data_IF_527310980635
#
_entry.id   IF_527310980635
#
_cell.length_a   1.000
_cell.length_b   1.000
_cell.length_c   1.000
_cell.angle_alpha   90.00
_cell.angle_beta   90.00
_cell.angle_gamma   90.00
#
_symmetry.space_group_name_H-M   'P 1'
#
loop_
_entity.id
_entity.type
_entity.pdbx_description
1 polymer ?
#
# COMPACT_ATOMS: atom_id res chain seq x y z
N UNK A 1 -25.50 22.50 -16.89
CA UNK A 1 -25.48 21.12 -15.52
C UNK A 1 -24.08 20.88 -15.58
N UNK A 2 -23.91 21.01 -13.83
CA UNK A 2 -22.44 20.53 -13.40
C UNK A 2 -22.12 19.30 -13.72
N UNK A 3 -21.37 18.73 -13.55
CA UNK A 3 -21.00 17.67 -13.59
C UNK A 3 -21.01 17.16 -11.80
N UNK A 4 -21.44 16.00 -11.92
CA UNK A 4 -21.39 15.32 -10.50
C UNK A 4 -19.76 14.77 -10.16
N UNK A 5 -19.37 15.26 -9.14
CA UNK A 5 -17.83 14.97 -9.02
C UNK A 5 -17.83 13.56 -9.01
N UNK A 6 -16.57 13.40 -9.82
CA UNK A 6 -16.09 11.82 -9.96
C UNK A 6 -15.91 11.57 -8.96
N UNK A 7 -16.09 9.83 -8.03
CA UNK A 7 -15.80 9.09 -7.31
C UNK A 7 -14.59 9.08 -6.84
N UNK A 8 -14.03 8.38 -6.26
CA UNK A 8 -12.21 8.36 -5.67
C UNK A 8 -11.78 7.29 -6.89
N UNK A 9 -12.06 6.28 -6.83
CA UNK A 9 -12.27 5.04 -7.90
C UNK A 9 -11.86 5.61 -9.48
N UNK A 10 -13.15 6.44 -9.40
CA UNK A 10 -12.80 6.84 -11.27
C UNK A 10 -11.90 7.77 -11.63
N UNK A 11 -11.73 8.58 -10.12
CA UNK A 11 -10.41 9.31 -10.48
C UNK A 11 -9.59 8.71 -10.58
N UNK A 12 -9.28 7.86 -9.61
CA UNK A 12 -8.19 7.01 -9.69
C UNK A 12 -7.44 6.15 -11.12
N UNK A 13 -8.75 5.75 -11.62
CA UNK A 13 -8.60 4.82 -13.11
C UNK A 13 -8.09 6.23 -14.15
N UNK A 14 -8.93 6.92 -14.38
CA UNK A 14 -8.46 8.28 -14.94
C UNK A 14 -6.78 9.14 -14.99
N UNK A 15 -6.24 8.55 -14.32
CA UNK A 15 -5.37 9.38 -13.73
C UNK A 15 -4.19 8.67 -15.12
N UNK A 16 -2.86 9.41 -15.37
CA UNK A 16 -2.22 8.33 -16.24
C UNK A 16 -1.12 7.17 -15.63
N UNK A 17 -0.78 6.74 -16.32
CA UNK A 17 -0.31 5.01 -15.46
C UNK A 17 0.66 5.41 -14.83
N UNK A 18 1.81 6.10 -14.77
CA UNK A 18 2.82 6.58 -13.79
C UNK A 18 2.31 7.43 -12.72
N UNK A 19 1.26 8.09 -12.63
CA UNK A 19 0.53 8.23 -11.75
C UNK A 19 -0.50 7.78 -10.59
N UNK A 20 -0.79 6.42 -11.48
CA UNK A 20 -0.90 5.46 -10.41
C UNK A 20 -0.12 4.25 -10.05
N UNK A 21 0.65 4.52 -10.55
CA UNK A 21 2.29 3.23 -10.06
C UNK A 21 2.33 4.47 -8.88
N UNK A 22 2.67 5.71 -8.90
CA UNK A 22 3.07 6.47 -8.06
C UNK A 22 1.90 6.57 -6.75
N UNK A 23 0.74 6.84 -6.85
CA UNK A 23 -0.23 6.07 -5.60
C UNK A 23 -0.14 5.03 -4.95
N UNK A 24 0.39 3.72 -6.53
CA UNK A 24 0.41 2.42 -5.58
C UNK A 24 1.89 2.30 -4.63
N UNK A 25 2.58 3.04 -4.87
CA UNK A 25 3.81 3.19 -4.51
C UNK A 25 4.05 3.48 -3.31
N UNK A 26 2.93 4.94 -3.17
CA UNK A 26 2.99 5.42 -1.69
C UNK A 26 2.13 4.22 -0.92
N UNK A 27 1.17 3.92 -1.46
CA UNK A 27 0.34 2.96 -0.33
C UNK A 27 1.60 1.58 -0.09
N UNK A 28 1.91 0.74 -1.21
CA UNK A 28 3.15 0.27 -0.78
C UNK A 28 3.97 0.81 0.57
N UNK A 29 4.46 1.79 0.49
CA UNK A 29 4.96 2.47 1.67
C UNK A 29 4.31 2.00 2.86
N UNK A 30 3.16 2.77 3.13
CA UNK A 30 2.33 2.65 4.44
C UNK A 30 2.45 1.25 4.54
N UNK A 31 2.08 0.45 3.71
CA UNK A 31 2.24 -1.02 3.81
C UNK A 31 3.56 -1.76 5.16
N UNK A 32 4.65 -1.50 4.70
CA UNK A 32 5.65 -2.07 5.31
C UNK A 32 5.81 -1.60 6.69
N UNK A 33 5.62 -1.04 7.11
CA UNK A 33 5.17 -1.22 8.70
C UNK A 33 4.74 -2.55 9.43
N UNK A 34 3.73 -2.95 8.59
CA UNK A 34 2.56 -3.94 9.10
C UNK A 34 3.58 -5.41 8.88
N UNK A 35 4.21 -5.47 7.06
CA UNK A 35 5.46 -6.84 7.25
C UNK A 35 6.25 -6.81 8.19
N UNK A 36 6.86 -5.12 8.46
CA UNK A 36 8.04 -5.64 9.55
C UNK A 36 7.84 -6.15 10.65
N UNK A 37 6.62 -5.53 11.44
CA UNK A 37 6.18 -6.09 12.63
C UNK A 37 6.46 -7.05 12.66
N UNK A 38 5.51 -8.69 11.49
CA UNK A 38 5.33 -9.55 11.70
C UNK A 38 6.51 -10.45 11.61
N UNK A 39 7.63 -9.73 10.57
CA UNK A 39 9.34 -10.35 10.76
C UNK A 39 9.49 -10.06 12.08
N UNK A 40 9.51 -8.91 12.79
CA UNK A 40 9.88 -8.70 14.15
C UNK A 40 9.55 -10.04 15.40
N UNK A 41 8.18 -10.34 14.82
CA UNK A 41 7.69 -10.90 16.15
C UNK A 41 7.64 -12.02 15.50
N UNK A 42 7.72 -12.81 14.48
CA UNK A 42 7.71 -14.13 14.08
C UNK A 42 9.58 -14.82 13.86
N UNK A 43 10.45 -13.53 13.02
CA UNK A 43 11.72 -13.92 12.89
C UNK A 43 11.77 -14.33 11.36
N UNK A 44 10.60 -14.38 10.35
CA UNK A 44 10.38 -14.90 9.12
C UNK A 44 10.33 -14.14 8.23
N UNK A 45 10.93 -13.80 7.22
CA UNK A 45 10.95 -13.02 6.09
C UNK A 45 11.89 -11.94 6.15
N UNK A 46 11.70 -11.25 4.95
CA UNK A 46 13.59 -10.20 4.75
C UNK A 46 12.68 -8.53 4.46
N UNK A 47 12.56 -8.19 5.12
CA UNK A 47 12.11 -6.58 5.36
C UNK A 47 13.02 -5.87 4.56
N UNK A 48 14.28 -6.33 4.23
CA UNK A 48 15.30 -5.42 3.94
C UNK A 48 15.30 -5.61 1.91
N UNK A 49 14.67 -6.91 2.02
CA UNK A 49 14.28 -7.35 0.34
C UNK A 49 13.17 -6.31 -0.23
N UNK A 50 11.97 -6.35 0.97
CA UNK A 50 10.66 -5.64 0.62
C UNK A 50 11.03 -4.12 0.50
N UNK A 51 11.92 -3.95 1.24
CA UNK A 51 12.05 -2.09 0.93
C UNK A 51 13.34 -1.50 0.11
N UNK A 52 14.13 -2.26 -0.64
CA UNK A 52 15.18 -2.88 -1.56
C UNK A 52 14.10 -2.39 -2.99
N UNK A 53 13.29 -3.43 -3.14
CA UNK A 53 12.63 -3.51 -4.13
C UNK A 53 11.55 -2.09 -4.59
N UNK A 54 10.87 -1.92 -3.41
CA UNK A 54 10.27 -0.76 -3.34
C UNK A 54 10.86 0.75 -3.86
N UNK A 55 12.43 0.78 -2.79
CA UNK A 55 13.11 1.54 -3.16
C UNK A 55 13.57 1.64 -5.15
N UNK A 56 13.73 0.98 -5.80
CA UNK A 56 14.11 0.55 -6.75
C UNK A 56 12.72 1.00 -7.91
N UNK A 57 11.75 0.97 -7.39
CA UNK A 57 10.12 1.00 -8.00
C UNK A 57 9.96 2.86 -7.94
N UNK A 58 10.85 3.49 -6.93
CA UNK A 58 11.06 5.12 -6.53
C UNK A 58 12.18 5.62 -7.12
N UNK A 59 13.11 4.68 -7.81
CA UNK A 59 14.03 5.15 -8.69
C UNK A 59 13.99 4.97 -10.34
N UNK A 60 13.10 4.09 -10.75
CA UNK A 60 12.13 3.85 -11.87
C UNK A 60 11.16 5.05 -12.15
N UNK A 61 10.33 5.45 -10.99
CA UNK A 61 9.23 6.18 -11.45
C UNK A 61 10.16 8.27 -11.64
N UNK A 62 11.24 8.08 -11.08
CA UNK A 62 12.40 9.42 -10.73
C UNK A 62 12.86 9.28 -12.04
N UNK A 63 13.11 8.82 -12.51
CA UNK A 63 14.22 8.42 -13.67
C UNK A 63 13.36 7.37 -14.70
N UNK A 64 12.80 8.10 -15.82
CA UNK A 64 12.16 7.13 -17.10
C UNK A 64 12.96 7.03 -17.74
N UNK A 65 13.35 5.51 -18.29
CA UNK A 65 14.43 5.27 -18.73
C UNK A 65 15.46 4.15 -17.44
N UNK A 66 15.55 4.18 -16.62
CA UNK A 66 15.97 2.86 -15.56
C UNK A 66 15.96 1.38 -15.56
N UNK A 67 16.85 1.14 -16.13
CA UNK A 67 16.64 -0.01 -16.40
C UNK A 67 17.40 -1.26 -15.21
N UNK A 68 15.71 -1.21 -15.10
CA UNK A 68 15.41 -2.32 -13.48
C UNK A 68 14.46 -3.78 -14.03
N UNK A 69 15.98 -4.92 -14.07
CA UNK A 69 15.14 -6.32 -13.94
C UNK A 69 13.59 -6.25 -13.04
N UNK A 70 12.42 -5.99 -13.49
CA UNK A 70 11.17 -6.36 -12.32
C UNK A 70 10.89 -7.48 -12.18
N UNK A 71 11.47 -8.63 -13.21
CA UNK A 71 11.48 -9.82 -12.89
C UNK A 71 11.50 -10.02 -12.12
N UNK A 72 13.27 -10.38 -12.08
CA UNK A 72 13.89 -10.69 -10.62
C UNK A 72 13.79 -9.94 -9.37
N UNK A 73 12.80 -8.80 -9.56
CA UNK A 73 12.51 -8.49 -8.32
C UNK A 73 11.64 -8.89 -7.58
N UNK A 74 10.59 -9.36 -8.98
CA UNK A 74 9.13 -10.43 -8.51
C UNK A 74 9.62 -11.57 -7.81
N UNK A 75 10.67 -12.49 -8.21
CA UNK A 75 10.95 -13.86 -7.69
C UNK A 75 11.34 -13.58 -6.66
N UNK A 76 12.12 -12.45 -6.23
CA UNK A 76 12.59 -12.50 -4.75
C UNK A 76 11.87 -11.84 -3.58
N UNK A 77 10.76 -11.28 -4.13
CA UNK A 77 9.36 -10.63 -3.28
C UNK A 77 8.67 -11.93 -2.91
N UNK A 78 8.72 -12.93 -4.28
CA UNK A 78 8.34 -14.09 -3.81
C UNK A 78 8.61 -14.96 -2.39
N UNK A 79 9.92 -14.82 -2.66
CA UNK A 79 10.32 -15.37 -0.76
C UNK A 79 10.27 -15.09 0.27
N UNK A 80 9.78 -13.57 -0.11
CA UNK A 80 9.49 -12.25 1.00
C UNK A 80 7.61 -13.02 1.82
N UNK A 81 6.94 -13.69 1.10
CA UNK A 81 5.63 -14.07 1.24
C UNK A 81 5.75 -15.17 2.71
N UNK A 82 5.00 -14.75 3.36
CA UNK A 82 4.69 -15.57 4.70
C UNK A 82 4.34 -16.70 4.25
N UNK A 83 4.93 -18.15 5.30
CA UNK A 83 4.24 -19.58 4.98
C UNK A 83 3.22 -19.18 5.01
N UNK A 84 2.38 -20.36 3.99
CA UNK A 84 1.01 -20.79 3.58
C UNK A 84 0.59 -21.30 5.05
N UNK A 85 1.04 -22.09 5.97
CA UNK A 85 0.39 -22.46 7.15
C UNK A 85 0.64 -21.75 8.02
N UNK A 86 0.86 -20.00 8.21
CA UNK A 86 0.59 -19.11 9.25
C UNK A 86 -0.44 -18.10 8.37
N UNK A 87 -1.77 -19.05 9.41
CA UNK A 87 -2.87 -18.41 8.96
C UNK A 87 -3.20 -17.09 10.35
N UNK A 88 -2.05 -16.20 10.87
CA UNK A 88 -2.30 -15.17 11.76
C UNK A 88 -2.21 -14.50 11.42
N UNK A 89 -3.04 -13.22 12.03
CA UNK A 89 -3.37 -12.19 11.56
C UNK A 89 -2.19 -11.20 10.45
N UNK A 90 -1.22 -11.60 11.44
CA UNK A 90 0.18 -10.58 10.82
C UNK A 90 0.85 -10.98 9.84
N UNK A 91 0.45 -12.29 9.58
CA UNK A 91 0.93 -13.15 8.21
C UNK A 91 -0.33 -12.70 7.01
N UNK A 92 -1.29 -12.69 7.20
CA UNK A 92 -2.03 -11.96 6.23
C UNK A 92 -1.48 -10.31 5.77
N UNK A 93 -1.85 -9.45 7.08
CA UNK A 93 -1.10 -8.34 6.37
C UNK A 93 0.40 -8.19 6.10
N UNK A 94 1.78 -9.03 6.32
CA UNK A 94 2.38 -9.12 5.59
C UNK A 94 2.21 -9.82 4.42
N UNK A 95 1.67 -10.57 3.92
CA UNK A 95 0.96 -10.93 2.66
C UNK A 95 0.66 -9.59 1.51
N UNK A 96 -0.64 -9.20 2.42
CA UNK A 96 -1.19 -7.72 1.87
C UNK A 96 0.30 -6.91 1.03
N UNK A 97 1.55 -6.50 1.81
CA UNK A 97 2.66 -5.90 1.57
C UNK A 97 3.38 -5.90 0.35
N UNK A 98 3.46 -7.75 0.55
CA UNK A 98 4.50 -8.20 -0.25
C UNK A 98 3.30 -8.19 -2.16
N UNK A 99 1.76 -8.90 -1.55
CA UNK A 99 1.41 -8.52 -2.67
C UNK A 99 0.98 -7.19 -3.71
N UNK A 100 0.87 -6.41 -2.55
CA UNK A 100 0.88 -4.72 -3.31
C UNK A 100 1.83 -4.29 -3.87
N UNK A 101 3.10 -4.88 -3.61
CA UNK A 101 4.10 -4.24 -4.08
C UNK A 101 4.43 -5.17 -5.31
N UNK A 102 4.45 -6.41 -5.44
CA UNK A 102 4.47 -7.37 -6.82
C UNK A 102 3.30 -6.45 -8.00
N UNK A 103 1.97 -6.51 -7.72
CA UNK A 103 0.89 -5.72 -8.44
C UNK A 103 1.48 -4.35 -8.90
N UNK A 104 2.54 -3.88 -8.11
CA UNK A 104 2.94 -2.51 -8.69
C UNK A 104 4.18 -3.15 -9.35
N UNK A 105 4.94 -3.96 -9.52
CA UNK A 105 5.95 -4.38 -10.49
C UNK A 105 5.20 -4.95 -11.77
N UNK A 106 4.28 -5.71 -11.41
CA UNK A 106 3.61 -6.46 -12.85
C UNK A 106 2.87 -4.94 -13.68
N UNK A 107 2.48 -3.65 -13.21
CA UNK A 107 2.14 -2.54 -14.28
C UNK A 107 3.44 -1.60 -14.57
N UNK A 108 4.61 -2.21 -14.47
CA UNK A 108 5.80 -1.58 -14.82
C UNK A 108 6.14 -2.16 -15.40
N UNK A 109 5.52 -3.98 -15.53
CA UNK A 109 6.73 -4.34 -16.99
C UNK A 109 4.75 -4.46 -17.95
N UNK A 110 3.73 -3.78 -17.57
CA UNK A 110 3.03 -3.67 -18.80
C UNK A 110 2.06 -4.81 -18.43
N UNK A 111 1.96 -5.37 -17.41
CA UNK A 111 0.97 -6.75 -17.34
C UNK A 111 -0.14 -6.48 -16.38
N UNK A 112 -0.49 -5.63 -15.50
CA UNK A 112 -1.52 -5.27 -14.61
C UNK A 112 -1.94 -4.10 -14.51
N UNK A 113 -2.12 -3.08 -15.75
CA UNK A 113 -2.66 -2.11 -15.92
C UNK A 113 -3.77 -1.22 -14.97
N UNK A 114 -4.79 -2.17 -14.74
CA UNK A 114 -5.68 -1.67 -13.41
C UNK A 114 -5.66 -2.22 -12.39
N UNK A 115 -4.42 -2.46 -11.41
CA UNK A 115 -4.28 -3.10 -10.32
C UNK A 115 -4.24 -1.91 -9.41
N UNK A 116 -3.89 -0.69 -9.54
CA UNK A 116 -3.90 -0.08 -8.66
C UNK A 116 -4.85 0.00 -7.73
N UNK A 117 -6.78 0.26 -8.55
CA UNK A 117 -7.68 0.42 -7.69
C UNK A 117 -7.70 -1.47 -6.42
N UNK A 118 -7.18 -2.48 -7.18
CA UNK A 118 -6.91 -3.47 -6.20
C UNK A 118 -5.87 -3.32 -4.98
N UNK A 119 -4.71 -2.06 -5.31
CA UNK A 119 -4.03 -2.17 -4.04
C UNK A 119 -4.57 -1.00 -3.31
N UNK A 120 -5.48 0.11 -3.65
CA UNK A 120 -6.59 0.76 -2.81
C UNK A 120 -7.31 -0.51 -2.08
N UNK A 121 -7.71 -0.69 -2.74
CA UNK A 121 -9.05 -1.73 -1.58
C UNK A 121 -8.42 -2.74 -1.00
N UNK A 122 -7.06 -3.23 -1.17
CA UNK A 122 -6.12 -3.76 -0.18
C UNK A 122 -5.98 -3.07 1.18
N UNK A 123 -5.13 -1.73 0.88
CA UNK A 123 -4.81 -1.08 2.22
C UNK A 123 -6.49 -1.06 3.27
N UNK A 124 -7.64 -1.18 2.57
CA UNK A 124 -8.28 -0.52 3.22
C UNK A 124 -9.21 -1.35 3.85
N UNK A 125 -8.61 -3.21 3.21
CA UNK A 125 -9.51 -3.81 3.72
C UNK A 125 -8.39 -4.11 4.57
N UNK A 126 -7.38 -3.98 4.87
CA UNK A 126 -6.42 -3.92 6.13
C UNK A 126 -6.98 -3.54 7.01
N UNK A 127 -7.09 -2.43 7.04
CA UNK A 127 -7.94 -1.57 8.10
C UNK A 127 -9.33 -2.35 8.47
N UNK A 128 -10.31 -2.58 7.97
CA UNK A 128 -11.49 -3.38 8.23
C UNK A 128 -11.47 -4.20 8.79
N UNK A 129 -10.01 -5.51 8.75
CA UNK A 129 -9.84 -6.17 8.94
C UNK A 129 -9.22 -6.35 11.01
N UNK A 130 -8.44 -5.33 10.75
CA UNK A 130 -8.21 -4.83 11.80
C UNK A 130 -9.16 -4.42 13.05
N UNK A 131 -10.13 -3.53 12.50
CA UNK A 131 -11.25 -3.12 13.33
C UNK A 131 -12.57 -4.12 13.71
N UNK A 132 -12.30 -5.55 12.60
CA UNK A 132 -13.19 -6.64 13.00
C UNK A 132 -12.97 -7.59 13.78
N UNK A 133 -11.43 -7.89 14.06
CA UNK A 133 -10.39 -8.57 15.01
C UNK A 133 -10.77 -7.62 16.20
N UNK A 134 -10.93 -6.26 16.44
CA UNK A 134 -10.72 -5.37 17.62
C UNK A 134 -12.00 -5.08 18.35
N UNK A 135 -13.21 -5.66 17.35
CA UNK A 135 -14.79 -5.39 18.06
C UNK A 135 -15.10 -6.82 18.33
N UNK A 136 -14.47 -7.75 17.79
CA UNK A 136 -15.52 -9.16 17.96
C UNK A 136 -16.29 -9.10 17.80
N UNK A 137 -17.31 -10.04 18.45
CA UNK A 137 -18.70 -11.08 17.55
C UNK A 137 -19.53 -9.93 17.87
N UNK A 138 -19.96 -9.00 16.63
CA UNK A 138 -20.75 -7.94 16.64
C UNK A 138 -21.63 -8.24 14.96
N UNK A 139 -23.31 -7.91 15.55
CA UNK A 139 -23.75 -8.11 13.79
C UNK A 139 -23.38 -7.07 12.85
N UNK A 140 -23.78 -8.03 11.51
CA UNK A 140 -22.66 -7.16 10.17
C UNK A 140 -23.72 -5.88 9.91
N UNK A 141 -24.96 -5.52 10.14
CA UNK A 141 -25.10 -4.12 10.27
C UNK A 141 -24.31 -2.91 11.00
N UNK A 142 -24.17 -3.36 12.39
CA UNK A 142 -23.41 -2.98 13.23
C UNK A 142 -21.66 -2.30 13.08
N UNK A 143 -21.39 -3.90 12.60
CA UNK A 143 -19.63 -3.71 12.30
C UNK A 143 -19.62 -3.02 10.90
N UNK A 144 -20.41 -2.40 10.19
CA UNK A 144 -20.41 -1.47 9.26
C UNK A 144 -20.40 -0.33 9.27
N UNK A 145 -21.44 -0.02 10.20
CA UNK A 145 -21.26 1.15 10.78
C UNK A 145 -19.85 1.71 12.14
N UNK A 146 -19.74 0.81 12.57
CA UNK A 146 -18.37 1.07 13.61
C UNK A 146 -17.34 1.40 12.30
N UNK A 147 -17.19 0.37 11.34
CA UNK A 147 -16.24 0.64 10.29
C UNK A 147 -16.05 1.67 9.75
N UNK A 148 -17.43 2.14 9.45
CA UNK A 148 -17.53 3.65 8.59
C UNK A 148 -16.92 4.69 9.41
N UNK A 149 -17.16 4.80 10.90
CA UNK A 149 -17.13 5.86 12.05
C UNK A 149 -15.77 5.48 12.42
N UNK A 150 -14.67 4.39 12.04
CA UNK A 150 -13.64 4.59 12.92
C UNK A 150 -12.61 5.32 12.60
N UNK A 151 -12.18 5.64 13.70
CA UNK A 151 -10.64 6.59 13.29
C UNK A 151 -9.66 6.16 11.95
N UNK A 152 -9.03 4.97 12.25
CA UNK A 152 -8.39 4.16 11.47
C UNK A 152 -9.13 4.60 10.06
N UNK A 153 -9.92 3.88 10.04
CA UNK A 153 -10.82 3.88 8.75
C UNK A 153 -11.08 5.44 7.85
N UNK A 154 -10.90 6.32 8.63
CA UNK A 154 -10.83 8.32 8.41
C UNK A 154 -9.93 8.36 8.29
N UNK A 155 -8.61 8.33 8.91
CA UNK A 155 -7.27 8.23 8.23
C UNK A 155 -6.42 7.53 7.40
N UNK A 156 -7.45 6.12 6.81
CA UNK A 156 -6.63 5.54 5.71
C UNK A 156 -7.40 6.58 4.92
N UNK A 157 -8.72 6.60 4.35
CA UNK A 157 -9.12 7.42 3.82
C UNK A 157 -8.38 8.87 3.15
N UNK A 158 -8.70 10.00 3.83
CA UNK A 158 -7.87 10.49 4.10
C UNK A 158 -6.15 10.47 3.60
N UNK A 159 -5.54 9.62 4.13
CA UNK A 159 -4.41 9.49 3.57
C UNK A 159 -4.62 8.78 2.03
N UNK A 160 -5.30 8.20 1.83
CA UNK A 160 -5.57 8.03 0.17
C UNK A 160 -6.09 9.36 -0.19
N UNK A 161 -6.87 10.08 -0.41
CA UNK A 161 -7.45 11.03 -0.70
C UNK A 161 -6.48 12.12 -0.95
N UNK A 162 -5.27 12.57 0.19
CA UNK A 162 -3.98 13.00 -0.20
C UNK A 162 -3.09 12.61 -1.03
N UNK A 163 -2.81 11.01 -0.75
CA UNK A 163 -2.05 10.59 -2.02
C UNK A 163 -2.52 10.92 -3.28
N UNK A 164 -4.05 10.94 -3.54
CA UNK A 164 -4.95 10.54 -4.52
C UNK A 164 -4.92 12.31 -5.09
N UNK A 165 -4.71 13.48 -4.28
CA UNK A 165 -4.56 14.47 -4.77
C UNK A 165 -3.15 15.18 -5.54
N UNK A 166 -2.12 14.43 -4.66
CA UNK A 166 -0.84 14.37 -4.95
C UNK A 166 -0.32 13.97 -6.34
N UNK A 167 -0.84 12.89 -6.71
CA UNK A 167 -0.41 11.97 -8.18
C UNK A 167 -1.62 13.06 -9.36
N UNK A 168 -2.67 13.64 -8.69
CA UNK A 168 -3.32 14.32 -9.86
C UNK A 168 -2.42 15.58 -10.21
N UNK A 169 -1.75 16.48 -9.32
CA UNK A 169 -0.54 16.95 -9.95
C UNK A 169 0.48 16.79 -10.75
N UNK A 170 1.35 17.61 -11.22
CA UNK A 170 2.72 17.08 -12.33
C UNK A 170 3.37 16.47 -11.08
N UNK A 171 4.03 15.15 -11.43
CA UNK A 171 4.54 14.25 -10.94
C UNK A 171 6.48 14.57 -11.60
N UNK A 172 7.02 15.93 -11.08
CA UNK A 172 8.69 15.98 -10.88
C UNK A 172 9.15 15.01 -9.78
N UNK A 173 10.57 15.27 -10.04
CA UNK A 173 11.13 14.71 -9.06
C UNK A 173 10.92 15.08 -7.53
N UNK A 174 10.60 16.58 -7.35
CA UNK A 174 10.55 17.14 -5.88
C UNK A 174 9.02 16.43 -5.72
N UNK A 175 7.87 16.85 -6.51
CA UNK A 175 6.60 15.74 -5.65
C UNK A 175 7.19 14.28 -5.70
N UNK A 176 8.09 13.79 -6.36
CA UNK A 176 7.76 11.97 -5.78
C UNK A 176 8.21 11.83 -4.80
N UNK A 177 9.70 13.16 -4.55
CA UNK A 177 9.89 12.96 -2.96
C UNK A 177 9.22 13.45 -1.97
N UNK A 178 8.62 14.14 -1.89
CA UNK A 178 7.47 14.71 -1.21
C UNK A 178 6.07 13.56 -1.06
N UNK A 179 5.50 12.69 -2.14
CA UNK A 179 5.17 11.56 -2.14
C UNK A 179 5.36 10.36 -1.01
N UNK A 180 6.78 10.52 -1.58
CA UNK A 180 7.70 9.05 -0.58
C UNK A 180 7.08 9.22 0.63
N UNK A 181 7.99 10.69 0.91
CA UNK A 181 7.41 10.94 2.57
C UNK A 181 6.52 10.63 3.06
N UNK A 182 5.25 11.46 2.20
CA UNK A 182 3.65 11.21 2.34
C UNK A 182 3.66 9.50 2.96
N UNK A 183 3.89 8.67 1.27
CA UNK A 183 3.81 7.74 1.54
C UNK A 183 4.02 6.95 3.12
N UNK A 184 5.27 7.27 3.61
CA UNK A 184 6.24 6.63 4.52
C UNK A 184 4.90 6.83 5.99
N UNK A 185 4.60 7.95 5.82
CA UNK A 185 3.78 8.37 7.24
C UNK A 185 4.30 8.36 8.26
N UNK A 186 5.08 8.81 8.44
CA UNK A 186 6.36 8.89 10.15
C UNK A 186 6.55 7.66 10.14
N UNK A 187 6.51 6.79 9.53
CA UNK A 187 6.40 5.15 9.60
C UNK A 187 5.39 4.45 10.59
N UNK A 188 4.59 5.22 10.65
CA UNK A 188 2.95 4.51 10.72
C UNK A 188 2.17 3.90 9.99
N UNK A 189 1.74 2.14 9.69
CA UNK A 189 1.34 1.98 8.90
C UNK A 189 -0.27 2.32 8.56
N UNK A 190 -1.63 1.98 7.60
CA UNK A 190 -2.51 2.21 7.66
C UNK A 190 -3.44 1.43 8.86
N UNK A 191 -2.71 0.64 9.80
CA UNK A 191 -3.24 -0.35 10.93
C UNK A 191 -2.88 0.71 12.17
N UNK A 192 -2.52 2.02 12.38
CA UNK A 192 -1.78 2.77 13.18
C UNK A 192 -0.74 2.19 13.90
N UNK A 193 0.18 0.94 13.15
CA UNK A 193 1.19 0.44 13.83
C UNK A 193 2.69 1.10 13.36
N UNK A 194 4.15 1.11 13.98
CA UNK A 194 5.29 1.65 13.99
C UNK A 194 6.30 0.63 14.71
N UNK A 195 7.19 0.23 13.83
CA UNK A 195 8.56 -0.22 14.54
C UNK A 195 8.52 0.72 15.37
N UNK A 196 8.89 1.01 17.34
CA UNK A 196 9.20 2.14 17.63
C UNK A 196 10.62 2.07 17.58
N UNK A 197 10.99 3.64 18.52
CA UNK A 197 12.12 4.00 17.97
C UNK A 197 13.60 2.93 18.51
N UNK A 198 13.39 1.61 18.99
CA UNK A 198 14.19 0.89 19.85
C UNK A 198 14.69 0.11 18.39
N UNK A 199 14.89 -0.19 17.22
CA UNK A 199 15.66 -0.82 16.42
C UNK A 199 16.81 0.03 15.87
#
# INVERSE_FOLDING_TARGET
MVAKPSGFYQLLQTLPLNAQQAFMAALCERLIPNYALYVQTTGQGDSHTLKTVLSLVWERLQVPGASIDFARQAEKLAECEPPEDDDSFGARRALDAVVAVNALLDTLQGDAGEAVLDVSRTSRAGVRAFIELTEGEVDAQKLALIIRDHPLMEDENDFQDAVLEAVSAPLDKAALKELRVLGRNGGVSNLGLSLGDDA
#
